data_IF_869574633066
#
_entry.id   IF_869574633066
#
_cell.length_a   1.000
_cell.length_b   1.000
_cell.length_c   1.000
_cell.angle_alpha   90.00
_cell.angle_beta   90.00
_cell.angle_gamma   90.00
#
_symmetry.space_group_name_H-M   'P 1'
#
loop_
_entity.id
_entity.type
_entity.pdbx_description
1 polymer ?
#
# COMPACT_ATOMS: atom_id res chain seq x y z
N UNK A 1 -2.87 14.63 -0.20
CA UNK A 1 -2.07 14.10 1.27
C UNK A 1 -3.55 13.46 2.15
N UNK A 2 -3.74 14.24 2.64
CA UNK A 2 -5.14 13.98 3.39
C UNK A 2 -5.89 13.05 3.58
N UNK A 3 -6.76 13.11 1.41
CA UNK A 3 -7.42 11.99 1.21
C UNK A 3 -6.90 10.73 0.87
N UNK A 4 -5.52 10.83 0.56
CA UNK A 4 -4.84 9.27 0.22
C UNK A 4 -4.79 8.86 1.70
N UNK A 5 -4.26 9.50 2.68
CA UNK A 5 -4.35 8.76 3.85
C UNK A 5 -5.46 8.20 4.45
N UNK A 6 -6.73 8.94 4.18
CA UNK A 6 -7.94 9.00 4.69
C UNK A 6 -8.16 7.46 3.99
N UNK A 7 -7.79 7.27 2.65
CA UNK A 7 -8.40 6.35 1.67
C UNK A 7 -7.53 5.18 2.15
N UNK A 8 -6.22 5.03 2.53
CA UNK A 8 -4.86 3.82 3.05
C UNK A 8 -5.39 3.52 4.36
N UNK A 9 -6.07 4.32 4.97
CA UNK A 9 -6.52 4.02 6.84
C UNK A 9 -8.13 2.90 5.93
N UNK A 10 -8.79 3.37 5.63
CA UNK A 10 -9.81 2.62 5.03
C UNK A 10 -9.88 1.52 4.71
N UNK A 11 -8.47 1.41 3.10
CA UNK A 11 -8.41 0.36 2.86
C UNK A 11 -7.48 -1.07 3.89
N UNK A 12 -7.36 -0.59 4.65
CA UNK A 12 -6.33 -1.53 5.71
C UNK A 12 -7.60 -2.22 6.61
N UNK A 13 -8.44 -0.74 6.87
CA UNK A 13 -9.68 -1.33 8.09
C UNK A 13 -10.20 -2.52 7.22
N UNK A 14 -11.20 -2.19 5.73
CA UNK A 14 -11.57 -3.57 5.06
C UNK A 14 -10.50 -4.43 5.27
N UNK A 15 -9.47 -4.82 4.53
CA UNK A 15 -8.98 -6.12 5.10
C UNK A 15 -8.70 -6.53 6.41
N UNK A 16 -8.57 -6.19 7.40
CA UNK A 16 -8.36 -6.51 8.70
C UNK A 16 -9.64 -6.73 9.38
N UNK A 17 -11.12 -6.47 8.51
CA UNK A 17 -12.34 -7.34 8.57
C UNK A 17 -12.43 -8.43 7.61
N UNK A 18 -11.69 -8.74 6.37
CA UNK A 18 -11.90 -9.90 5.63
C UNK A 18 -11.03 -10.61 5.99
N UNK A 19 -10.77 -11.74 6.54
CA UNK A 19 -10.12 -12.46 7.33
C UNK A 19 -10.25 -13.53 6.45
N UNK A 20 -10.00 -13.98 5.62
CA UNK A 20 -10.29 -15.24 5.22
C UNK A 20 -8.55 -16.20 4.51
N UNK A 21 -7.76 -15.96 4.86
CA UNK A 21 -6.86 -16.75 5.27
C UNK A 21 -5.68 -17.03 4.12
N UNK A 22 -5.81 -15.74 2.89
CA UNK A 22 -5.03 -16.30 1.55
C UNK A 22 -4.13 -15.03 2.04
N UNK A 23 -3.18 -14.71 1.35
CA UNK A 23 -2.38 -13.47 1.19
C UNK A 23 -2.61 -12.99 -0.07
N UNK A 24 -3.45 -11.99 -0.33
CA UNK A 24 -4.13 -11.82 -1.68
C UNK A 24 -3.07 -10.63 -2.52
N UNK A 25 -2.53 -9.50 -1.29
CA UNK A 25 -2.44 -7.99 -1.90
C UNK A 25 -1.07 -8.13 -0.91
N UNK A 26 -0.49 -7.04 -0.59
CA UNK A 26 0.40 -6.14 -0.14
C UNK A 26 0.04 -6.21 1.32
N UNK A 27 -0.95 -6.14 1.85
CA UNK A 27 -1.80 -5.12 2.57
C UNK A 27 -1.99 -6.74 3.35
N UNK A 28 -2.34 -7.80 3.23
CA UNK A 28 -2.72 -8.70 3.78
C UNK A 28 -1.05 -9.43 3.94
N UNK A 29 -0.16 -9.68 3.09
CA UNK A 29 1.38 -10.05 3.20
C UNK A 29 1.59 -8.97 4.75
N UNK A 30 1.84 -8.41 4.91
CA UNK A 30 2.25 -7.21 5.52
C UNK A 30 1.56 -7.39 6.85
N UNK A 31 -0.05 -7.91 7.06
CA UNK A 31 -0.30 -7.50 8.21
C UNK A 31 -0.31 -9.69 8.99
N UNK A 32 -0.36 -10.13 7.85
CA UNK A 32 0.23 -11.30 8.44
C UNK A 32 1.96 -11.67 9.20
N UNK A 33 2.72 -10.63 8.71
CA UNK A 33 4.50 -10.80 9.00
C UNK A 33 4.19 -10.14 10.53
N UNK A 34 3.35 -8.93 10.22
CA UNK A 34 3.16 -7.86 11.85
C UNK A 34 2.46 -8.66 12.74
N UNK A 35 1.66 -9.91 12.42
CA UNK A 35 1.35 -10.78 13.53
C UNK A 35 2.33 -11.99 13.63
N UNK A 36 3.12 -12.22 12.79
CA UNK A 36 4.21 -13.27 13.05
C UNK A 36 5.20 -12.68 14.30
N UNK A 37 5.89 -11.53 13.61
CA UNK A 37 6.70 -10.70 14.91
C UNK A 37 5.96 -10.62 16.03
N UNK A 38 4.86 -10.39 16.73
CA UNK A 38 4.33 -10.54 17.70
C UNK A 38 3.91 -11.86 18.18
N UNK A 39 3.78 -12.79 17.44
CA UNK A 39 3.95 -14.15 18.20
C UNK A 39 5.48 -14.42 18.22
N UNK A 40 5.75 -14.27 17.86
CA UNK A 40 7.48 -14.67 17.71
C UNK A 40 8.76 -13.73 19.19
N UNK A 41 7.34 -12.47 19.66
CA UNK A 41 7.98 -11.58 20.95
C UNK A 41 9.04 -10.62 19.95
N UNK A 42 9.42 -10.33 18.63
CA UNK A 42 10.53 -9.68 18.31
C UNK A 42 10.15 -8.43 18.87
N UNK A 43 11.28 -8.15 19.32
CA UNK A 43 11.68 -6.44 20.35
C UNK A 43 11.54 -5.29 19.36
N UNK A 44 12.09 -5.66 18.47
CA UNK A 44 12.23 -4.49 17.25
C UNK A 44 11.30 -4.60 16.13
N UNK A 45 10.22 -5.33 15.75
CA UNK A 45 9.45 -5.11 14.54
C UNK A 45 9.32 -3.75 14.13
N UNK A 46 9.82 -3.39 13.26
CA UNK A 46 8.75 -2.27 12.42
C UNK A 46 7.60 -2.35 11.30
N UNK A 47 6.87 -3.61 11.94
CA UNK A 47 5.70 -3.82 11.08
C UNK A 47 4.50 -3.73 12.16
N UNK A 48 4.10 -2.34 12.17
CA UNK A 48 2.96 -1.83 12.85
C UNK A 48 2.22 -0.84 11.89
N UNK A 49 0.90 -0.37 11.89
CA UNK A 49 -0.10 0.13 11.18
C UNK A 49 0.20 1.23 10.76
N UNK A 50 1.21 2.33 11.63
CA UNK A 50 1.50 3.50 10.96
C UNK A 50 2.49 3.25 9.72
N UNK A 51 3.67 2.72 9.85
CA UNK A 51 4.66 1.83 8.76
C UNK A 51 3.50 1.53 7.70
N UNK A 52 2.51 0.36 7.98
CA UNK A 52 1.82 0.25 6.69
C UNK A 52 0.84 1.31 6.13
N UNK A 53 0.12 1.94 6.83
CA UNK A 53 -0.70 3.36 5.90
C UNK A 53 0.94 4.21 5.48
N UNK A 54 1.77 4.66 5.75
CA UNK A 54 2.72 5.58 5.56
C UNK A 54 3.59 4.72 4.35
N UNK A 55 3.45 3.16 4.00
CA UNK A 55 4.31 2.39 2.75
C UNK A 55 3.51 2.65 1.66
N UNK A 56 1.47 2.48 2.33
CA UNK A 56 0.54 2.15 1.05
C UNK A 56 0.57 3.59 0.14
N UNK A 57 0.50 4.91 1.34
CA UNK A 57 0.83 5.94 0.69
C UNK A 57 1.88 6.74 -0.15
N UNK A 58 2.56 6.30 0.39
CA UNK A 58 4.21 6.40 -0.92
C UNK A 58 3.82 6.04 -2.02
N UNK A 59 3.49 4.28 -1.82
CA UNK A 59 3.45 3.88 -3.15
C UNK A 59 2.28 4.51 -4.04
N UNK A 60 1.25 5.10 -3.48
CA UNK A 60 -0.12 5.72 -4.39
C UNK A 60 0.95 6.70 -4.95
N UNK A 61 1.44 7.79 -4.34
CA UNK A 61 1.94 8.83 -4.40
C UNK A 61 3.16 8.42 -5.47
N UNK A 62 4.45 7.62 -5.21
CA UNK A 62 5.00 7.80 -6.57
C UNK A 62 4.60 6.97 -7.67
N UNK A 63 3.76 5.67 -7.46
CA UNK A 63 3.54 5.33 -8.84
C UNK A 63 2.36 5.79 -9.56
N UNK A 64 1.89 6.78 -9.29
CA UNK A 64 0.63 7.72 -10.04
C UNK A 64 1.36 8.89 -11.00
N UNK A 65 2.01 9.55 -9.71
CA UNK A 65 2.87 10.44 -10.76
C UNK A 65 3.98 10.27 -11.92
N UNK A 66 4.45 9.19 -11.68
CA UNK A 66 5.15 8.53 -12.77
C UNK A 66 4.83 7.65 -13.44
N UNK A 67 3.59 6.69 -13.34
CA UNK A 67 2.86 6.26 -14.60
C UNK A 67 1.91 7.47 -15.17
N UNK A 68 1.31 8.23 -14.38
CA UNK A 68 0.66 9.23 -15.16
C UNK A 68 1.26 9.86 -16.22
N UNK A 69 2.77 10.83 -15.63
CA UNK A 69 3.62 11.26 -16.65
C UNK A 69 4.27 10.40 -17.76
N UNK A 70 4.49 9.08 -17.13
CA UNK A 70 4.64 7.97 -18.80
C UNK A 70 3.60 8.11 -19.90
N UNK A 71 2.58 7.71 -19.24
CA UNK A 71 1.27 7.56 -20.62
C UNK A 71 1.12 9.16 -21.23
N UNK A 72 1.07 10.14 -20.04
CA UNK A 72 1.03 11.17 -20.75
C UNK A 72 1.66 11.81 -22.51
N UNK A 73 3.06 11.20 -22.02
CA UNK A 73 4.04 11.45 -23.08
C UNK A 73 3.77 10.26 -23.93
N UNK A 74 3.72 9.27 -23.92
CA UNK A 74 3.08 7.89 -24.65
C UNK A 74 2.09 8.61 -25.66
N UNK A 75 1.17 9.07 -25.01
CA UNK A 75 0.10 9.81 -25.60
C UNK A 75 0.08 10.87 -26.49
N UNK A 76 1.04 11.73 -26.43
CA UNK A 76 1.67 12.76 -26.81
C UNK A 76 2.18 12.50 -28.34
N UNK A 77 3.51 11.25 -28.11
CA UNK A 77 4.39 10.42 -28.95
C UNK A 77 3.31 9.70 -30.12
N UNK A 78 2.12 9.61 -29.74
CA UNK A 78 1.42 8.35 -30.69
C UNK A 78 0.33 9.74 -31.41
N UNK A 79 0.01 10.63 -31.06
CA UNK A 79 -0.61 11.80 -31.49
C UNK A 79 0.18 12.98 -33.06
N UNK A 80 1.39 12.65 -32.41
CA UNK A 80 2.41 13.57 -33.01
C UNK A 80 3.22 12.82 -34.10
N UNK A 81 2.73 11.61 -34.01
CA UNK A 81 3.34 10.72 -35.16
C UNK A 81 2.33 10.17 -36.16
#
# INVERSE_FOLDING_TARGET
FKQIFSFAKQLVEQHNDDNDGEDKDYIDAFLKQAKNDQLSRKENSTFDMDQLISSITNLFIGGTETTSTTLRWALVYMIEN
#
